data_IF_058720696964
#
_entry.id   IF_058720696964
#
_cell.length_a   1.000
_cell.length_b   1.000
_cell.length_c   1.000
_cell.angle_alpha   90.00
_cell.angle_beta   90.00
_cell.angle_gamma   90.00
#
_symmetry.space_group_name_H-M   'P 1'
#
loop_
_entity.id
_entity.type
_entity.pdbx_description
1 polymer ?
#
# COMPACT_ATOMS: atom_id res chain seq x y z
N UNK A 1 -8.62 8.67 11.62
CA UNK A 1 -9.63 7.38 12.25
C UNK A 1 -8.50 5.86 11.51
N UNK A 2 -7.99 4.59 12.05
CA UNK A 2 -7.71 3.65 12.06
C UNK A 2 -8.57 2.51 11.16
N UNK A 3 -8.57 2.45 9.75
CA UNK A 3 -9.35 1.81 8.77
C UNK A 3 -9.52 0.66 9.46
N UNK A 4 -10.19 -0.09 9.27
CA UNK A 4 -11.42 -1.34 9.48
C UNK A 4 -10.78 -2.14 8.58
N UNK A 5 -10.14 -3.22 9.49
CA UNK A 5 -9.51 -4.21 8.24
C UNK A 5 -10.64 -5.13 7.65
N UNK A 6 -10.77 -5.37 6.55
CA UNK A 6 -12.16 -6.54 6.25
C UNK A 6 -11.94 -8.15 6.51
N UNK A 7 -10.30 -8.33 6.39
CA UNK A 7 -10.11 -9.79 6.94
C UNK A 7 -9.49 -10.13 5.47
N UNK A 8 -9.67 -9.68 4.45
CA UNK A 8 -9.06 -9.58 3.55
C UNK A 8 -7.58 -9.40 3.09
N UNK A 9 -6.61 -10.00 2.25
CA UNK A 9 -5.87 -9.47 1.49
C UNK A 9 -5.42 -9.54 0.16
N UNK A 10 -4.39 -8.85 -0.12
CA UNK A 10 -4.22 -8.94 -1.98
C UNK A 10 -2.53 -9.29 -1.36
N UNK A 11 -2.03 -10.42 -2.43
CA UNK A 11 -0.72 -10.63 -2.51
C UNK A 11 -0.06 -9.58 -3.36
N UNK A 12 1.09 -9.06 -2.93
CA UNK A 12 1.71 -8.43 -3.92
C UNK A 12 2.83 -8.54 -4.37
N UNK A 13 3.61 -9.40 -5.69
CA UNK A 13 4.89 -9.41 -5.52
C UNK A 13 5.82 -8.17 -5.61
N UNK A 14 6.48 -7.53 -4.38
CA UNK A 14 7.73 -6.57 -4.84
C UNK A 14 8.35 -6.70 -6.14
N UNK A 15 8.76 -5.89 -7.15
CA UNK A 15 9.80 -5.08 -8.05
C UNK A 15 11.47 -4.79 -7.71
N UNK A 16 12.41 -4.72 -8.31
CA UNK A 16 13.50 -4.40 -7.90
C UNK A 16 13.24 -2.96 -7.69
N UNK A 17 13.33 -2.46 -6.52
CA UNK A 17 13.75 -0.96 -6.36
C UNK A 17 12.44 -0.49 -5.69
N UNK A 18 11.15 -1.38 -5.27
CA UNK A 18 10.24 -0.63 -4.43
C UNK A 18 10.28 -0.29 -2.91
N UNK A 19 9.35 0.36 -2.47
CA UNK A 19 9.24 1.18 -1.71
C UNK A 19 8.08 0.77 -0.54
N UNK A 20 8.30 0.76 0.70
CA UNK A 20 6.67 0.58 1.73
C UNK A 20 5.82 2.08 1.46
N UNK A 21 6.05 3.52 0.86
CA UNK A 21 5.54 4.25 0.72
C UNK A 21 4.83 4.19 -0.75
N UNK A 22 5.66 3.61 -1.97
CA UNK A 22 5.05 3.45 -2.84
C UNK A 22 4.02 2.37 -3.29
N UNK A 23 4.39 1.07 -2.38
CA UNK A 23 3.51 0.15 -2.48
C UNK A 23 2.06 0.96 -1.67
N UNK A 24 2.15 1.40 -0.70
CA UNK A 24 1.20 2.19 0.06
C UNK A 24 0.40 3.24 -0.55
N UNK A 25 1.13 4.19 -1.34
CA UNK A 25 0.19 4.62 -2.57
C UNK A 25 -0.21 4.12 -3.95
N UNK A 26 0.09 2.83 -4.31
CA UNK A 26 -0.44 2.23 -5.47
C UNK A 26 -1.81 1.83 -4.98
N UNK A 27 -1.54 1.30 -3.38
CA UNK A 27 -2.82 0.46 -2.83
C UNK A 27 -3.79 0.88 -2.08
N UNK A 28 -3.61 2.53 -1.45
CA UNK A 28 -4.45 2.84 -0.54
C UNK A 28 -4.52 4.40 -1.12
N UNK A 29 -3.85 5.01 -1.76
CA UNK A 29 -3.27 6.55 -2.15
C UNK A 29 -2.80 7.20 -1.42
N UNK A 30 -2.33 6.68 -0.41
CA UNK A 30 -1.91 6.81 0.96
C UNK A 30 -0.26 6.47 1.12
N UNK A 31 0.46 6.88 1.15
CA UNK A 31 1.46 6.76 1.68
C UNK A 31 1.89 6.59 3.49
N UNK A 32 0.99 7.16 4.28
CA UNK A 32 1.48 6.80 5.89
C UNK A 32 0.71 5.69 6.18
N UNK A 33 0.30 4.79 5.00
CA UNK A 33 -0.13 3.42 5.40
C UNK A 33 0.79 2.31 5.32
N UNK A 34 1.72 3.06 4.79
CA UNK A 34 3.11 2.15 4.93
C UNK A 34 3.58 1.46 6.15
N UNK A 35 3.09 1.69 7.25
CA UNK A 35 3.16 1.40 8.99
C UNK A 35 2.44 0.20 9.11
N UNK A 36 1.23 0.48 8.24
CA UNK A 36 0.07 -0.57 8.38
C UNK A 36 0.46 -2.07 7.47
N UNK A 37 1.21 -1.73 6.05
CA UNK A 37 2.06 -3.01 5.50
C UNK A 37 3.30 -3.37 6.34
N UNK A 38 3.74 -2.86 7.01
CA UNK A 38 5.08 -2.79 7.79
C UNK A 38 4.33 -3.88 8.98
N UNK A 39 3.36 -3.58 9.56
CA UNK A 39 3.18 -4.30 10.79
C UNK A 39 2.23 -5.62 10.35
N UNK A 40 1.39 -5.99 9.01
CA UNK A 40 1.27 -6.75 8.37
C UNK A 40 2.46 -7.65 8.06
N UNK A 41 3.48 -7.29 7.89
CA UNK A 41 4.28 -8.13 6.69
C UNK A 41 5.60 -8.50 7.56
N UNK A 42 5.59 -7.58 8.68
CA UNK A 42 6.60 -7.72 10.52
C UNK A 42 6.80 -9.37 10.01
N UNK A 43 6.00 -10.15 10.52
CA UNK A 43 6.40 -11.89 10.41
C UNK A 43 7.37 -11.89 9.16
N UNK A 44 7.52 -11.54 7.93
CA UNK A 44 8.27 -11.93 7.00
C UNK A 44 9.88 -11.65 7.48
N UNK A 45 9.92 -10.67 8.31
CA UNK A 45 11.16 -9.85 8.58
C UNK A 45 11.68 -10.36 10.18
N UNK A 46 11.45 -11.85 11.01
CA UNK A 46 11.21 -12.38 12.06
C UNK A 46 12.27 -12.49 12.69
N UNK A 47 13.50 -11.67 11.88
CA UNK A 47 15.23 -11.84 12.93
C UNK A 47 15.41 -10.91 13.51
N UNK A 48 15.70 -10.91 14.57
CA UNK A 48 15.42 -10.09 15.85
C UNK A 48 15.60 -8.83 15.62
N UNK A 49 16.78 -8.82 14.62
CA UNK A 49 18.01 -7.14 13.95
C UNK A 49 17.78 -7.06 12.85
N UNK A 50 16.62 -7.61 12.35
CA UNK A 50 16.48 -7.19 10.81
C UNK A 50 16.02 -5.67 10.36
N UNK A 51 16.78 -4.92 10.48
CA UNK A 51 16.10 -3.67 9.49
C UNK A 51 14.80 -3.49 8.82
N UNK A 52 13.55 -3.14 8.56
CA UNK A 52 12.62 -3.27 7.33
C UNK A 52 13.71 -1.79 6.96
N UNK A 53 13.37 -2.90 5.44
CA UNK A 53 14.80 -1.79 4.55
C UNK A 53 13.62 -0.94 3.74
N UNK A 54 14.46 0.50 3.38
CA UNK A 54 13.31 1.04 3.20
C UNK A 54 13.10 0.53 1.22
N UNK A 55 14.12 0.18 0.98
CA UNK A 55 14.03 -0.58 -0.71
C UNK A 55 13.70 -1.86 0.17
N UNK A 56 12.44 -2.67 -0.33
CA UNK A 56 12.57 -3.76 -0.79
C UNK A 56 12.99 -5.13 -1.49
N UNK A 57 13.28 -6.31 -1.05
CA UNK A 57 14.03 -7.09 -2.25
C UNK A 57 12.93 -7.50 -3.17
N UNK A 58 13.28 -7.14 -4.28
CA UNK A 58 12.57 -7.95 -5.28
C UNK A 58 12.13 -9.76 -5.09
N UNK A 59 11.02 -9.58 -5.55
CA UNK A 59 10.46 -11.25 -5.76
C UNK A 59 9.79 -11.58 -4.43
N UNK A 60 9.67 -10.05 -3.61
CA UNK A 60 9.00 -10.82 -2.25
C UNK A 60 7.47 -10.55 -1.89
N UNK A 61 6.97 -11.36 -2.36
CA UNK A 61 5.21 -11.45 -1.47
C UNK A 61 4.64 -10.94 -0.01
N UNK A 62 4.15 -9.45 -0.54
CA UNK A 62 3.78 -8.91 0.70
C UNK A 62 2.19 -9.34 0.56
N UNK A 63 1.84 -9.50 1.57
CA UNK A 63 -0.15 -9.13 2.41
C UNK A 63 0.03 -7.82 2.50
N UNK A 64 -0.88 -7.20 1.38
CA UNK A 64 -1.36 -5.94 1.18
C UNK A 64 -3.05 -6.61 2.13
N UNK A 65 -3.18 -6.05 3.37
CA UNK A 65 -4.79 -6.24 3.92
C UNK A 65 -5.32 -5.24 3.39
N UNK A 66 -6.79 -5.20 3.22
CA UNK A 66 -7.90 -4.68 2.11
C UNK A 66 -8.49 -4.03 3.84
N UNK A 67 -8.46 -2.51 3.64
CA UNK A 67 -8.90 -1.65 4.70
C UNK A 67 -10.19 -0.74 3.75
N UNK A 68 -11.33 -0.70 4.95
CA UNK A 68 -12.56 -0.11 4.10
C UNK A 68 -11.80 1.59 4.30
N UNK A 69 -10.97 1.92 3.17
CA UNK A 69 -10.93 4.01 3.54
C UNK A 69 -12.31 3.86 2.91
N UNK A 70 -12.63 5.04 3.55
CA UNK A 70 -13.85 6.32 3.18
C UNK A 70 -13.19 6.72 1.92
N UNK A 71 -14.20 7.28 0.91
CA UNK A 71 -14.41 7.26 -0.55
C UNK A 71 -13.19 8.48 -0.46
N UNK A 72 -11.97 8.16 -1.03
CA UNK A 72 -11.37 9.47 -1.19
C UNK A 72 -11.96 10.65 -1.97
N UNK A 73 -11.90 11.52 -1.25
CA UNK A 73 -13.11 12.91 -1.63
C UNK A 73 -12.32 12.97 -3.48
N UNK A 74 -12.80 12.87 -4.23
CA UNK A 74 -12.40 12.88 -5.67
C UNK A 74 -12.90 13.84 -6.33
N UNK A 75 -13.61 15.03 -5.25
CA UNK A 75 -13.68 16.35 -5.65
C UNK A 75 -11.95 17.45 -6.00
N UNK A 76 -11.49 16.57 -4.61
CA UNK A 76 -9.65 17.41 -5.05
C UNK A 76 -9.15 16.83 -6.10
N UNK A 77 -9.56 16.13 -7.10
CA UNK A 77 -8.81 15.65 -8.38
C UNK A 77 -8.52 16.96 -9.11
N UNK A 78 -7.52 16.82 -10.22
CA UNK A 78 -8.01 18.37 -10.72
C UNK A 78 -8.02 17.97 -11.67
N UNK A 79 -8.62 19.10 -12.27
CA UNK A 79 -10.01 19.16 -13.40
C UNK A 79 -9.23 18.09 -14.71
N UNK A 80 -8.32 17.50 -14.86
CA UNK A 80 -7.33 16.85 -16.35
C UNK A 80 -7.86 15.32 -16.09
N UNK A 81 -8.04 14.76 -15.07
CA UNK A 81 -8.69 13.41 -14.27
C UNK A 81 -10.14 12.88 -14.38
N UNK A 82 -10.89 13.61 -14.80
CA UNK A 82 -12.76 13.83 -15.36
C UNK A 82 -11.93 12.78 -16.55
N UNK A 83 -12.83 11.80 -16.75
CA UNK A 83 -12.85 11.42 -18.32
C UNK A 83 -13.38 12.34 -19.43
N UNK A 84 -12.57 12.75 -19.70
CA UNK A 84 -13.53 13.64 -21.57
C UNK A 84 -13.23 12.13 -22.26
N UNK A 85 -14.03 11.67 -21.93
CA UNK A 85 -13.92 10.93 -23.64
C UNK A 85 -15.38 10.84 -24.22
N UNK A 86 -15.70 12.42 -24.93
CA UNK A 86 -16.08 12.69 -25.69
C UNK A 86 -15.91 12.24 -27.04
N UNK A 87 -17.21 11.08 -27.58
CA UNK A 87 -17.02 10.65 -28.78
C UNK A 87 -17.56 9.88 -29.42
#
# INVERSE_FOLDING_TARGET
>A
MMGVKTGDYLEHVTEPGERWDTIAWAFYRDAQMMDLLIVENRHLFSQEIARIPAILPPRLTLRIPVVEQDPLDTDLLPPWKHGTAEG
#
